data_IF_372926501430
#
_entry.id   IF_372926501430
#
_cell.length_a   1.000
_cell.length_b   1.000
_cell.length_c   1.000
_cell.angle_alpha   90.00
_cell.angle_beta   90.00
_cell.angle_gamma   90.00
#
_symmetry.space_group_name_H-M   'P 1'
#
loop_
_entity.id
_entity.type
_entity.pdbx_description
1 polymer ?
#
# COMPACT_ATOMS: atom_id res chain seq x y z
N UNK A 1 11.83 8.77 -17.82
CA UNK A 1 12.40 7.25 -17.58
C UNK A 1 13.45 7.74 -16.21
N UNK A 2 13.63 6.68 -15.48
CA UNK A 2 13.69 6.64 -14.43
C UNK A 2 15.40 6.82 -13.65
N UNK A 3 16.21 7.83 -13.06
CA UNK A 3 17.85 7.53 -13.07
C UNK A 3 18.18 6.04 -12.81
N UNK A 4 17.88 5.04 -11.75
CA UNK A 4 18.23 3.80 -11.95
C UNK A 4 17.72 2.75 -13.38
N UNK A 5 17.12 3.50 -14.21
CA UNK A 5 17.20 2.98 -15.00
C UNK A 5 18.02 3.34 -16.35
N UNK A 6 18.28 4.64 -16.02
CA UNK A 6 19.56 4.99 -17.17
C UNK A 6 20.51 4.55 -16.38
N UNK A 7 20.71 4.34 -15.59
CA UNK A 7 22.43 3.83 -14.65
C UNK A 7 22.56 2.16 -15.43
N UNK A 8 21.01 1.44 -15.33
CA UNK A 8 21.36 -0.20 -15.72
C UNK A 8 21.09 -0.12 -16.69
N UNK A 9 20.68 0.89 -18.17
CA UNK A 9 20.85 0.65 -19.08
C UNK A 9 22.18 1.50 -19.94
N UNK A 10 23.04 2.38 -19.17
CA UNK A 10 24.17 2.29 -19.24
C UNK A 10 25.13 1.31 -19.17
N UNK A 11 25.05 -0.06 -18.00
CA UNK A 11 26.28 0.08 -16.88
C UNK A 11 25.72 -1.95 -16.69
N UNK A 12 25.13 -2.70 -16.91
CA UNK A 12 24.30 -3.45 -16.47
C UNK A 12 23.76 -4.34 -17.62
N UNK A 13 24.17 -5.26 -18.37
CA UNK A 13 23.82 -5.81 -19.17
C UNK A 13 22.58 -6.88 -19.11
N UNK A 14 21.35 -6.95 -20.33
CA UNK A 14 19.87 -7.47 -20.05
C UNK A 14 19.82 -8.23 -21.33
N UNK A 15 20.36 -10.09 -20.93
CA UNK A 15 20.80 -10.40 -22.37
C UNK A 15 19.28 -11.10 -22.65
N UNK A 16 18.47 -11.22 -21.53
CA UNK A 16 17.34 -11.74 -21.30
C UNK A 16 15.93 -11.19 -22.04
N UNK A 17 16.29 -9.25 -22.07
CA UNK A 17 15.77 -8.20 -22.07
C UNK A 17 14.44 -8.35 -21.49
N UNK A 18 14.91 -8.30 -19.99
CA UNK A 18 13.87 -8.12 -18.68
C UNK A 18 13.16 -6.59 -18.93
N UNK A 19 11.91 -6.94 -19.04
CA UNK A 19 11.17 -5.76 -18.40
C UNK A 19 11.85 -4.53 -17.37
N UNK A 20 11.67 -4.61 -16.90
CA UNK A 20 12.19 -4.19 -15.28
C UNK A 20 13.57 -4.25 -14.55
N UNK A 21 13.75 -3.21 -13.68
CA UNK A 21 15.01 -2.93 -13.18
C UNK A 21 14.53 -3.19 -11.72
N UNK A 22 15.04 -3.84 -10.61
CA UNK A 22 15.13 -3.98 -9.38
C UNK A 22 16.22 -3.12 -8.74
N UNK A 23 16.12 -3.03 -7.42
CA UNK A 23 17.15 -2.16 -6.29
C UNK A 23 17.08 -3.56 -4.92
N UNK A 24 18.15 -3.84 -5.06
CA UNK A 24 18.41 -5.20 -4.65
C UNK A 24 18.40 -4.85 -2.91
N UNK A 25 18.48 -3.72 -2.58
CA UNK A 25 18.44 -3.26 -1.08
C UNK A 25 17.02 -3.04 -0.93
N UNK A 26 16.14 -2.71 -1.62
CA UNK A 26 14.60 -1.79 -1.53
C UNK A 26 14.72 -1.16 -1.45
N UNK A 27 15.96 -0.17 -1.59
CA UNK A 27 16.16 1.66 -1.41
C UNK A 27 16.16 2.53 -2.59
N UNK A 28 15.36 2.64 -2.85
CA UNK A 28 14.46 3.92 -4.34
C UNK A 28 16.17 4.87 -4.34
N UNK A 29 16.48 5.20 -3.38
CA UNK A 29 17.47 6.02 -3.35
C UNK A 29 19.03 5.88 -3.96
N UNK A 30 19.28 4.17 -3.60
CA UNK A 30 20.88 3.46 -4.25
C UNK A 30 20.62 3.26 -5.17
N UNK A 31 21.13 3.89 -5.94
CA UNK A 31 21.09 4.05 -7.41
C UNK A 31 22.60 3.60 -8.19
N UNK A 32 23.22 3.07 -7.34
CA UNK A 32 24.66 2.23 -7.41
C UNK A 32 24.35 1.32 -8.49
N UNK A 33 25.29 0.76 -9.52
CA UNK A 33 25.02 -0.48 -10.66
C UNK A 33 25.23 -1.59 -9.48
N UNK A 34 25.44 -1.48 -8.73
CA UNK A 34 25.71 -3.10 -7.53
C UNK A 34 24.72 -3.16 -7.07
N UNK A 35 23.83 -2.53 -6.81
CA UNK A 35 22.63 -2.18 -6.16
C UNK A 35 21.11 -2.46 -7.34
N UNK A 36 21.26 -2.83 -8.37
CA UNK A 36 20.16 -2.47 -9.76
C UNK A 36 20.77 -4.22 -10.14
N UNK A 37 19.44 -4.31 -10.51
CA UNK A 37 19.75 -5.61 -11.41
C UNK A 37 18.29 -5.95 -12.43
N UNK A 38 18.29 -6.30 -13.62
CA UNK A 38 17.34 -6.69 -14.39
C UNK A 38 16.29 -7.76 -14.02
N UNK A 39 14.76 -7.90 -13.66
CA UNK A 39 14.02 -8.58 -13.38
C UNK A 39 12.77 -8.88 -13.98
N UNK A 40 12.06 -9.68 -13.97
CA UNK A 40 10.51 -10.02 -14.13
C UNK A 40 9.80 -9.01 -13.42
N UNK A 41 8.50 -8.81 -14.17
CA UNK A 41 7.36 -8.08 -13.06
C UNK A 41 6.70 -8.81 -11.93
N UNK A 42 6.89 -10.39 -12.01
CA UNK A 42 6.52 -10.83 -11.43
C UNK A 42 7.54 -10.88 -10.21
N UNK A 43 8.84 -10.92 -10.65
CA UNK A 43 10.19 -11.14 -9.50
C UNK A 43 10.28 -9.86 -8.57
N UNK A 44 9.92 -8.63 -9.36
CA UNK A 44 9.83 -7.31 -8.68
C UNK A 44 8.77 -6.96 -7.59
N UNK A 45 7.59 -7.69 -8.10
CA UNK A 45 6.38 -7.66 -7.37
C UNK A 45 6.33 -8.25 -5.86
N UNK A 46 7.23 -9.70 -6.20
CA UNK A 46 7.54 -10.46 -4.85
C UNK A 46 8.20 -9.77 -3.68
N UNK A 47 9.34 -9.24 -4.34
CA UNK A 47 10.61 -8.95 -3.79
C UNK A 47 10.60 -8.37 -2.43
N UNK A 48 11.52 -8.98 -1.82
CA UNK A 48 12.08 -8.33 -0.16
C UNK A 48 11.03 -8.27 0.44
N UNK A 49 10.68 -6.96 1.20
CA UNK A 49 9.53 -7.28 2.14
C UNK A 49 8.37 -6.25 1.07
N UNK A 50 8.23 -5.87 0.20
CA UNK A 50 7.26 -5.87 -0.80
C UNK A 50 6.02 -5.74 -0.35
N UNK A 51 6.09 -7.33 -0.07
CA UNK A 51 4.06 -8.54 0.09
C UNK A 51 4.07 -8.23 1.66
N UNK A 52 4.98 -7.88 2.17
CA UNK A 52 4.90 -7.53 3.98
C UNK A 52 3.95 -5.95 4.15
N UNK A 53 4.62 -5.20 3.01
CA UNK A 53 4.52 -3.72 3.00
C UNK A 53 3.13 -3.59 3.09
N UNK A 54 2.75 -4.73 1.44
CA UNK A 54 1.63 -4.28 0.71
C UNK A 54 0.60 -5.20 2.16
N UNK A 55 0.61 -6.07 2.58
CA UNK A 55 -0.19 -6.58 3.16
C UNK A 55 -0.74 -5.79 4.78
N UNK A 56 0.31 -5.29 5.22
CA UNK A 56 0.34 -3.98 6.50
C UNK A 56 -0.26 -2.89 6.01
N UNK A 57 -0.24 -2.44 4.73
CA UNK A 57 -1.28 -1.28 4.02
C UNK A 57 -2.30 -1.49 4.00
N UNK A 58 -2.80 -3.04 3.72
CA UNK A 58 -4.12 -3.27 3.75
C UNK A 58 -4.71 -3.65 5.08
N UNK A 59 -3.83 -4.04 6.19
CA UNK A 59 -4.59 -4.30 7.64
C UNK A 59 -4.60 -2.53 8.36
N UNK A 60 -5.31 -1.49 7.53
CA UNK A 60 -5.82 -0.01 7.95
C UNK A 60 -6.71 -0.12 8.85
N UNK A 61 -6.30 0.40 10.02
CA UNK A 61 -7.13 0.26 11.43
C UNK A 61 -7.90 1.16 11.17
N UNK A 62 -9.29 0.73 11.74
CA UNK A 62 -9.90 2.17 11.60
C UNK A 62 -10.49 2.29 12.97
N UNK A 63 -11.23 3.90 13.63
CA UNK A 63 -12.46 3.89 14.24
C UNK A 63 -13.73 4.46 14.12
N UNK A 64 -14.28 3.50 14.58
CA UNK A 64 -16.02 3.88 14.10
C UNK A 64 -16.50 4.89 15.65
N UNK A 65 -16.82 5.80 15.35
CA UNK A 65 -17.07 6.65 16.74
C UNK A 65 -18.96 6.99 16.18
N UNK A 66 -19.57 7.01 17.22
CA UNK A 66 -21.12 6.56 17.29
C UNK A 66 -21.61 8.35 17.62
N UNK A 67 -22.56 8.33 17.43
CA UNK A 67 -22.98 10.60 17.86
C UNK A 67 -23.01 10.34 19.29
N UNK A 68 -23.31 9.29 20.01
CA UNK A 68 -22.85 9.46 21.65
C UNK A 68 -21.21 9.72 22.14
N UNK A 69 -20.11 9.29 21.18
CA UNK A 69 -18.64 9.68 21.35
C UNK A 69 -18.00 8.03 21.99
N UNK A 70 -18.92 7.25 21.76
CA UNK A 70 -18.47 6.01 21.86
C UNK A 70 -17.67 5.45 20.50
N UNK A 71 -16.20 5.28 21.13
CA UNK A 71 -15.04 4.57 19.86
C UNK A 71 -14.67 3.19 19.58
N UNK A 72 -15.30 2.34 18.91
CA UNK A 72 -14.84 1.02 18.45
C UNK A 72 -13.91 1.13 17.33
N UNK A 73 -12.63 0.18 17.65
CA UNK A 73 -11.77 -0.25 16.70
C UNK A 73 -11.82 -1.10 16.05
N UNK A 74 -10.99 -1.09 15.03
CA UNK A 74 -11.37 -2.46 13.84
C UNK A 74 -10.08 -2.54 12.87
N UNK A 75 -9.59 -3.90 12.79
CA UNK A 75 -8.26 -3.95 12.09
C UNK A 75 -8.08 -3.83 10.55
N UNK A 76 -9.72 -3.44 10.08
CA UNK A 76 -9.93 -3.25 8.41
C UNK A 76 -10.88 -2.30 8.56
N UNK A 77 -11.15 -1.42 7.16
CA UNK A 77 -12.29 -1.33 6.34
C UNK A 77 -13.38 -2.51 6.12
N UNK A 78 -13.26 -3.69 5.94
CA UNK A 78 -14.10 -4.50 5.78
C UNK A 78 -14.32 -5.62 6.89
N UNK A 79 -13.96 -5.45 8.31
CA UNK A 79 -13.92 -6.19 9.25
C UNK A 79 -15.15 -4.99 9.97
N UNK A 80 -15.01 -3.68 9.95
CA UNK A 80 -16.05 -2.77 10.27
C UNK A 80 -17.56 -2.41 9.63
N UNK A 81 -17.12 -2.92 8.67
CA UNK A 81 -18.40 -3.27 7.30
C UNK A 81 -18.78 -4.74 7.25
N UNK A 82 -18.22 -5.89 7.67
CA UNK A 82 -18.85 -6.70 7.78
C UNK A 82 -20.03 -6.55 9.30
N UNK A 83 -19.42 -6.06 10.55
CA UNK A 83 -19.62 -6.03 11.96
C UNK A 83 -20.78 -4.90 12.21
N UNK A 84 -20.49 -3.44 11.33
CA UNK A 84 -21.43 -2.99 11.60
C UNK A 84 -22.74 -3.03 10.70
N UNK A 85 -22.86 -3.76 9.96
CA UNK A 85 -23.65 -4.21 8.97
C UNK A 85 -23.67 -3.35 7.80
N UNK A 86 -22.62 -2.69 7.42
CA UNK A 86 -22.61 -0.93 6.79
C UNK A 86 -22.08 -1.57 5.39
N UNK A 87 -22.10 -0.44 4.48
CA UNK A 87 -21.25 -0.60 3.06
C UNK A 87 -19.92 0.11 3.48
N UNK A 88 -19.11 -0.71 2.61
CA UNK A 88 -17.90 -0.67 2.82
C UNK A 88 -17.49 0.78 1.93
N UNK A 89 -17.93 1.21 0.79
CA UNK A 89 -18.03 2.29 0.47
C UNK A 89 -18.19 3.80 1.17
N UNK A 90 -19.06 3.24 1.89
CA UNK A 90 -19.77 4.75 2.73
C UNK A 90 -18.93 5.00 3.89
N UNK A 91 -18.05 3.85 4.73
CA UNK A 91 -16.92 3.99 5.60
C UNK A 91 -15.99 4.11 4.54
N UNK A 92 -15.47 4.18 3.73
CA UNK A 92 -14.44 4.95 2.86
C UNK A 92 -14.40 6.07 2.36
N UNK A 93 -15.67 6.66 1.99
CA UNK A 93 -16.27 7.96 1.85
C UNK A 93 -15.75 8.71 2.77
N UNK A 94 -16.14 8.10 4.19
CA UNK A 94 -15.89 8.59 5.75
C UNK A 94 -14.23 9.20 5.85
N UNK A 95 -13.93 8.22 5.40
CA UNK A 95 -12.08 7.84 6.08
C UNK A 95 -11.42 8.99 5.00
N UNK A 96 -11.71 9.48 4.07
CA UNK A 96 -11.67 10.28 2.83
C UNK A 96 -12.08 11.44 3.09
N UNK A 97 -13.11 11.77 3.73
CA UNK A 97 -13.71 13.00 4.11
C UNK A 97 -14.83 13.65 3.18
N UNK A 98 -14.94 12.22 2.36
CA UNK A 98 -16.13 12.77 1.34
C UNK A 98 -17.55 12.58 1.71
N UNK A 99 -17.40 12.24 2.92
CA UNK A 99 -18.88 12.50 4.15
C UNK A 99 -18.26 12.36 5.38
N UNK A 100 -19.31 13.39 6.10
CA UNK A 100 -18.87 13.23 7.70
C UNK A 100 -19.33 12.24 8.41
N UNK A 101 -20.54 11.48 8.06
CA UNK A 101 -21.01 10.31 8.99
C UNK A 101 -21.47 9.37 7.75
N UNK A 102 -21.83 7.98 8.24
CA UNK A 102 -22.09 7.05 7.92
C UNK A 102 -23.18 6.21 8.32
N UNK A 103 -24.75 6.25 8.38
CA UNK A 103 -25.61 5.25 9.21
C UNK A 103 -25.38 5.76 10.98
N UNK A 104 -24.99 6.98 11.26
CA UNK A 104 -24.92 7.39 12.39
C UNK A 104 -23.30 7.45 12.91
N UNK A 105 -22.66 6.69 11.93
CA UNK A 105 -21.58 6.43 12.57
C UNK A 105 -20.20 7.67 11.58
N UNK A 106 -19.32 8.00 12.44
CA UNK A 106 -18.04 8.67 11.92
C UNK A 106 -16.79 7.67 11.47
N UNK A 107 -16.22 7.62 10.96
CA UNK A 107 -14.80 7.10 11.11
C UNK A 107 -13.51 8.02 10.67
N UNK A 108 -12.69 7.08 11.31
CA UNK A 108 -10.94 7.88 10.90
C UNK A 108 -10.43 6.58 11.17
N UNK A 109 -9.09 6.86 10.87
CA UNK A 109 -7.64 6.02 10.49
C UNK A 109 -7.31 6.00 11.90
N UNK A 110 -7.05 4.83 12.67
CA UNK A 110 -6.60 4.48 13.68
C UNK A 110 -5.11 4.28 13.52
N UNK A 111 -3.74 5.31 14.24
CA UNK A 111 -2.97 5.25 14.54
C UNK A 111 -2.40 4.31 15.16
#
# INVERSE_FOLDING_TARGET
MSIHRLVAAAFLDNPDNLPEVNHIDEDKSNNSVSNLEYCTVLYNNTYGTRLERVAKALECPICAITSSGQRRYFDSVNEAARVLGLKRQGITNCLHGMRKHHHGFSFMWAV
#
